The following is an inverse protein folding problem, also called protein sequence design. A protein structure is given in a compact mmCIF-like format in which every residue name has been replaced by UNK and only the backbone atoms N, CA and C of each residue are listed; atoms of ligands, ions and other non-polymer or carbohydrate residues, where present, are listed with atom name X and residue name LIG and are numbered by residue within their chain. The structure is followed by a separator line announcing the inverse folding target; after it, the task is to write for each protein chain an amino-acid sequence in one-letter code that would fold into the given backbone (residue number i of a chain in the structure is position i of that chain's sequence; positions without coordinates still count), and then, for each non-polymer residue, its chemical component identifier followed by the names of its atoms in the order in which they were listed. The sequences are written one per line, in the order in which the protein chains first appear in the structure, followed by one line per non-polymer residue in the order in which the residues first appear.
data_IF_003136553582
#
_entry.id   IF_003136553582
#
_cell.length_a   1.000
_cell.length_b   1.000
_cell.length_c   1.000
_cell.angle_alpha   90.00
_cell.angle_beta   90.00
_cell.angle_gamma   90.00
#
_symmetry.space_group_name_H-M   'P 1'
#
loop_
_entity.id
_entity.type
_entity.pdbx_description
1 polymer ?
#
# COMPACT_ATOMS: atom_id res chain seq x y z
N UNK A 1 -9.99 0.46 -9.16
CA UNK A 1 -9.25 0.59 -7.76
C UNK A 1 -10.10 1.13 -6.78
N UNK A 2 -10.25 0.45 -5.63
CA UNK A 2 -10.94 1.44 -4.43
C UNK A 2 -10.28 2.65 -4.10
N UNK A 3 -10.40 3.30 -3.65
CA UNK A 3 -9.48 4.27 -2.75
C UNK A 3 -9.99 3.82 -1.60
N UNK A 4 -8.53 3.66 -0.64
CA UNK A 4 -8.59 3.53 0.68
C UNK A 4 -9.24 4.53 1.62
N UNK A 5 -10.78 4.56 2.49
CA UNK A 5 -10.75 5.22 3.21
C UNK A 5 -10.39 5.36 4.54
N UNK A 6 -10.22 7.22 4.75
CA UNK A 6 -9.60 7.32 6.20
C UNK A 6 -10.19 7.73 6.74
N UNK A 7 -9.89 7.67 8.31
CA UNK A 7 -10.51 7.38 9.48
C UNK A 7 -9.30 8.78 10.46
N UNK A 8 -9.73 9.86 10.91
CA UNK A 8 -9.08 10.29 11.87
C UNK A 8 -9.33 10.06 13.50
N UNK A 9 -8.47 9.66 14.35
CA UNK A 9 -8.51 9.33 15.82
C UNK A 9 -7.19 9.78 16.51
N UNK A 10 -7.40 10.93 17.61
CA UNK A 10 -6.33 11.22 18.04
C UNK A 10 -5.13 10.16 19.01
N UNK A 11 -3.88 10.16 18.90
CA UNK A 11 -2.92 9.29 19.88
C UNK A 11 -3.92 8.60 20.92
N UNK A 12 -4.77 9.17 21.92
CA UNK A 12 -4.78 8.46 23.24
C UNK A 12 -5.72 7.24 22.42
N UNK A 13 -6.40 7.30 21.21
CA UNK A 13 -7.19 6.26 21.10
C UNK A 13 -6.16 4.88 20.69
N UNK A 14 -5.04 4.97 20.73
CA UNK A 14 -4.23 3.98 20.44
C UNK A 14 -3.93 3.37 21.53
N UNK A 15 -3.83 4.02 22.72
CA UNK A 15 -4.02 3.48 23.68
C UNK A 15 -5.21 2.59 24.61
N UNK A 16 -6.38 3.67 24.47
CA UNK A 16 -7.66 3.22 24.95
C UNK A 16 -8.74 2.66 24.47
N UNK A 17 -8.15 3.04 22.69
CA UNK A 17 -9.52 2.27 22.03
C UNK A 17 -8.86 0.93 20.77
N UNK A 18 -7.42 0.98 21.43
CA UNK A 18 -6.94 -0.02 19.63
C UNK A 18 -7.21 -1.36 19.34
N UNK A 19 -8.51 -1.98 20.16
CA UNK A 19 -8.92 -3.12 19.40
C UNK A 19 -10.28 -2.20 18.00
N UNK A 20 -10.52 -0.79 18.38
CA UNK A 20 -11.31 -0.10 17.78
C UNK A 20 -10.93 0.11 16.10
N UNK A 21 -9.62 0.74 16.40
CA UNK A 21 -9.04 1.17 15.38
C UNK A 21 -8.38 -0.27 14.47
N UNK A 22 -8.26 -1.43 15.22
CA UNK A 22 -7.47 -2.45 14.72
C UNK A 22 -9.36 -3.48 13.90
N UNK A 23 -10.46 -3.35 14.40
CA UNK A 23 -11.38 -3.43 13.52
C UNK A 23 -11.25 -2.71 12.27
N UNK A 24 -11.37 -1.27 12.69
CA UNK A 24 -12.11 -0.76 11.97
C UNK A 24 -10.68 -0.70 10.39
N UNK A 25 -9.23 -1.05 10.53
CA UNK A 25 -8.32 -1.34 9.80
C UNK A 25 -8.72 -2.48 9.03
N UNK A 26 -9.15 -3.96 9.77
CA UNK A 26 -9.13 -4.91 9.30
C UNK A 26 -10.28 -5.43 8.84
N UNK A 27 -11.76 -5.17 9.55
CA UNK A 27 -13.05 -5.17 8.86
C UNK A 27 -13.23 -4.36 7.50
N UNK A 28 -13.18 -3.33 8.10
CA UNK A 28 -13.88 -1.71 7.65
C UNK A 28 -12.63 -1.33 6.28
N UNK A 29 -11.27 -1.95 6.01
CA UNK A 29 -10.58 -1.87 5.19
C UNK A 29 -10.48 0.30 5.28
N UNK A 30 -10.28 0.44 6.74
CA UNK A 30 -9.68 2.05 6.88
C UNK A 30 -8.54 2.04 7.14
N UNK A 31 -7.85 3.23 6.36
CA UNK A 31 -6.58 3.56 6.86
C UNK A 31 -7.31 4.35 8.37
N UNK A 32 -6.13 4.68 9.38
CA UNK A 32 -6.65 5.24 10.57
C UNK A 32 -5.69 6.31 10.75
N UNK A 33 -5.91 7.43 10.33
CA UNK A 33 -4.75 8.69 10.45
C UNK A 33 -4.50 9.03 12.31
N UNK A 34 -3.47 9.06 12.83
CA UNK A 34 -3.22 9.00 14.19
C UNK A 34 -2.92 10.24 14.16
N UNK A 35 -3.45 11.18 14.87
CA UNK A 35 -3.19 12.43 15.40
C UNK A 35 -2.27 13.12 16.36
N UNK A 36 -1.68 14.11 16.70
CA UNK A 36 -0.82 14.68 17.92
C UNK A 36 -0.94 15.64 17.34
N UNK A 37 -1.51 16.83 18.54
CA UNK A 37 -1.84 18.09 18.58
C UNK A 37 -2.58 18.48 17.66
N UNK A 38 -3.53 17.59 17.03
CA UNK A 38 -4.42 18.15 15.61
C UNK A 38 -3.63 17.94 14.63
N UNK A 39 -2.27 17.25 14.54
CA UNK A 39 -1.57 16.88 13.11
C UNK A 39 -1.49 15.69 13.02
N UNK A 40 -1.49 15.13 11.81
CA UNK A 40 -1.42 13.43 11.65
C UNK A 40 0.44 13.24 11.97
N UNK A 41 0.64 12.49 12.65
CA UNK A 41 1.50 11.72 13.40
C UNK A 41 1.67 10.54 12.66
N UNK A 42 0.70 9.46 12.57
CA UNK A 42 1.41 8.40 12.03
C UNK A 42 -0.35 7.64 11.36
N UNK A 43 0.00 6.44 10.51
CA UNK A 43 -0.85 5.74 10.13
C UNK A 43 -0.89 4.29 10.43
N UNK A 44 -2.31 3.77 10.77
CA UNK A 44 -2.38 2.49 11.13
C UNK A 44 -3.24 1.98 10.30
N UNK A 45 -2.89 0.31 9.45
CA UNK A 45 -3.05 0.01 8.63
C UNK A 45 -3.55 -1.44 9.08
N UNK A 46 -3.97 -2.53 8.15
CA UNK A 46 -4.48 -3.47 8.75
C UNK A 46 -3.19 -4.19 7.85
N UNK A 47 -2.49 -5.29 8.65
CA UNK A 47 -1.31 -5.96 7.17
C UNK A 47 -1.33 -6.06 6.15
N UNK A 48 -2.89 -6.92 5.77
CA UNK A 48 -2.87 -7.24 4.76
C UNK A 48 -3.29 -6.38 3.69
N UNK A 49 -3.36 -4.71 3.74
CA UNK A 49 -3.37 -3.83 3.33
C UNK A 49 -1.72 -3.64 2.90
N UNK A 50 -1.44 -2.90 4.38
CA UNK A 50 0.15 -2.77 4.05
C UNK A 50 0.92 -3.71 3.19
N UNK A 51 0.58 -4.91 3.28
CA UNK A 51 1.50 -5.86 1.49
C UNK A 51 0.58 -5.68 0.69
N UNK A 52 -0.42 -5.12 0.68
CA UNK A 52 -0.87 -5.06 -0.79
C UNK A 52 -0.52 -3.61 -1.48
N UNK A 53 -0.26 -2.57 -0.53
CA UNK A 53 0.32 -1.47 -1.23
C UNK A 53 1.64 -1.48 -1.33
N UNK A 54 2.49 -2.09 -0.97
CA UNK A 54 3.91 -2.90 -0.42
C UNK A 54 4.01 -3.36 -1.97
N UNK A 55 3.29 -4.60 -2.27
CA UNK A 55 3.64 -5.35 -3.21
C UNK A 55 3.10 -3.84 -4.86
N UNK A 56 2.10 -3.61 -4.70
CA UNK A 56 2.19 -2.63 -5.43
C UNK A 56 2.69 -1.35 -5.88
N UNK A 57 3.81 -0.56 -4.88
CA UNK A 57 4.44 0.32 -5.30
C UNK A 57 5.92 -0.59 -5.78
N UNK A 58 6.28 -1.78 -5.31
CA UNK A 58 7.33 -2.73 -6.00
C UNK A 58 7.04 -2.92 -7.13
N UNK A 59 5.76 -3.06 -7.47
CA UNK A 59 4.94 -3.49 -9.10
C UNK A 59 5.06 -2.33 -9.87
N UNK A 60 5.16 -1.35 -9.60
CA UNK A 60 5.13 0.50 -10.15
C UNK A 60 6.82 0.79 -10.24
N UNK A 61 7.45 0.37 -9.60
CA UNK A 61 8.78 0.43 -9.39
C UNK A 61 9.63 -0.23 -10.76
N UNK A 62 9.09 -1.56 -10.81
CA UNK A 62 9.61 -2.62 -12.13
C UNK A 62 9.28 -2.14 -13.22
N UNK A 63 7.98 -1.75 -13.40
CA UNK A 63 7.30 -0.82 -14.41
C UNK A 63 7.96 0.38 -14.86
N UNK A 64 8.67 1.29 -14.21
CA UNK A 64 9.22 2.75 -14.19
C UNK A 64 10.45 1.88 -14.92
N UNK A 65 11.44 1.42 -14.07
CA UNK A 65 12.47 0.53 -14.50
C UNK A 65 12.65 0.02 -15.96
N UNK A 66 11.70 -0.84 -16.19
CA UNK A 66 11.56 -1.78 -17.62
C UNK A 66 10.98 -0.34 -18.91
N UNK A 67 10.39 0.92 -18.33
CA UNK A 67 10.67 1.89 -19.22
C UNK A 67 11.26 3.09 -19.47
N UNK A 68 12.02 2.92 -18.78
CA UNK A 68 13.85 3.61 -18.91
C UNK A 68 14.20 2.40 -19.65
N UNK A 69 14.82 1.88 -19.34
CA UNK A 69 15.29 0.32 -20.33
C UNK A 69 14.89 0.43 -21.58
N UNK A 70 13.55 0.43 -21.99
CA UNK A 70 13.41 0.34 -23.61
C UNK A 70 13.72 2.11 -23.97
N UNK A 71 13.71 3.09 -23.11
CA UNK A 71 14.40 4.40 -23.69
C UNK A 71 15.47 4.47 -23.89
N UNK A 72 16.78 3.87 -23.19
CA UNK A 72 17.94 3.68 -23.50
C UNK A 72 18.30 2.26 -24.07
N UNK A 73 17.60 2.29 -24.46
CA UNK A 73 18.04 0.92 -25.77
C UNK A 73 18.00 -0.40 -25.17
N UNK A 74 18.08 -0.55 -24.11
CA UNK A 74 18.23 -1.62 -23.07
C UNK A 74 16.94 -2.47 -23.47
N UNK A 75 17.10 -3.41 -24.21
CA UNK A 75 15.50 -4.09 -24.74
C UNK A 75 15.98 -5.56 -23.89
N UNK A 76 14.93 -5.36 -22.28
CA UNK A 76 14.82 -6.56 -22.06
C UNK A 76 13.68 -6.64 -23.07
N UNK A 77 12.84 -8.70 -23.27
CA UNK A 77 11.91 -8.96 -24.19
C UNK A 77 10.36 -8.51 -23.13
N UNK A 78 9.71 -7.83 -23.74
CA UNK A 78 8.33 -7.01 -23.21
C UNK A 78 8.01 -8.17 -22.49
N UNK A 79 7.87 -9.32 -23.58
CA UNK A 79 7.02 -10.27 -23.10
C UNK A 79 7.53 -11.11 -21.52
N UNK A 80 8.66 -11.19 -20.92
CA UNK A 80 9.12 -12.19 -20.22
C UNK A 80 9.41 -10.85 -18.82
N UNK A 81 9.14 -9.60 -19.09
CA UNK A 81 8.79 -8.90 -18.01
C UNK A 81 7.00 -8.81 -18.03
N UNK A 82 6.17 -8.55 -18.88
CA UNK A 82 5.33 -9.14 -18.67
C UNK A 82 4.52 -9.83 -17.87
N UNK A 83 4.95 -11.36 -18.18
CA UNK A 83 5.09 -12.96 -17.51
C UNK A 83 5.27 -12.53 -16.11
N UNK A 84 6.21 -12.13 -15.44
CA UNK A 84 6.80 -11.71 -14.61
C UNK A 84 5.15 -10.47 -13.88
N UNK A 85 5.41 -9.63 -14.19
CA UNK A 85 4.63 -9.26 -13.87
C UNK A 85 2.81 -9.70 -13.16
N UNK A 86 2.84 -10.36 -14.50
CA UNK A 86 1.23 -10.94 -13.93
C UNK A 86 1.96 -12.55 -13.40
N UNK A 87 2.73 -12.93 -12.78
CA UNK A 87 3.21 -13.70 -11.64
C UNK A 87 2.93 -13.06 -10.33
N UNK A 88 3.34 -12.27 -10.28
CA UNK A 88 3.16 -11.23 -9.15
C UNK A 88 2.07 -10.97 -8.51
N UNK A 89 1.07 -10.83 -9.99
CA UNK A 89 -0.33 -10.25 -8.82
C UNK A 89 -0.83 -11.43 -8.73
N UNK A 90 -0.94 -12.51 -9.49
CA UNK A 90 -0.96 -13.76 -9.24
C UNK A 90 -1.08 -14.16 -7.76
N UNK A 91 0.48 -14.08 -7.12
CA UNK A 91 0.57 -14.52 -6.02
C UNK A 91 0.49 -13.58 -4.72
N UNK A 92 -0.26 -12.67 -4.92
CA UNK A 92 -0.36 -10.92 -4.35
C UNK A 92 -1.52 -11.49 -3.52
#
# INVERSE_FOLDING_TARGET
MQALQETIRPSADLRNHYSEISKQCREENEAVIITVNGRGDTVSLSYEEYKRMKSRIELLEILAEAEADVRNGRVAPISETFDDLRQMLQEG
#
